data_IF_187179668480
#
_entry.id   IF_187179668480
#
_cell.length_a   1.000
_cell.length_b   1.000
_cell.length_c   1.000
_cell.angle_alpha   90.00
_cell.angle_beta   90.00
_cell.angle_gamma   90.00
#
_symmetry.space_group_name_H-M   'P 1'
#
loop_
_entity.id
_entity.type
_entity.pdbx_description
1 polymer ?
#
# COMPACT_ATOMS: atom_id res chain seq x y z
N UNK A 1 -40.53 64.57 16.13
CA UNK A 1 -40.39 64.93 17.15
C UNK A 1 -39.61 64.29 18.09
N UNK A 2 -38.41 63.41 18.17
CA UNK A 2 -38.22 62.86 19.66
C UNK A 2 -38.27 61.25 19.34
N UNK A 3 -37.80 60.25 19.78
CA UNK A 3 -36.36 59.99 20.36
C UNK A 3 -34.94 58.49 19.58
N UNK A 4 -34.37 59.15 19.70
CA UNK A 4 -33.02 58.23 19.07
C UNK A 4 -32.66 57.55 20.53
N UNK A 5 -32.56 56.18 20.29
CA UNK A 5 -32.76 55.51 21.79
C UNK A 5 -30.66 55.12 20.78
N UNK A 6 -29.82 55.50 22.33
CA UNK A 6 -28.49 54.77 22.11
C UNK A 6 -28.19 53.89 22.22
N UNK A 7 -27.83 52.41 21.80
CA UNK A 7 -27.30 51.54 22.36
C UNK A 7 -26.42 51.84 23.16
N UNK A 8 -26.14 51.28 24.62
CA UNK A 8 -25.21 51.14 25.93
C UNK A 8 -24.24 50.31 25.10
N UNK A 9 -22.85 50.44 24.84
CA UNK A 9 -21.52 49.33 24.57
C UNK A 9 -21.30 48.97 26.09
N UNK A 10 -21.82 48.13 26.40
CA UNK A 10 -21.05 46.98 27.45
C UNK A 10 -19.83 46.14 26.94
N UNK A 11 -18.89 47.43 27.70
CA UNK A 11 -17.23 46.64 27.49
C UNK A 11 -17.42 45.41 28.03
N UNK A 12 -17.37 43.98 27.17
CA UNK A 12 -17.10 42.93 27.59
C UNK A 12 -15.42 42.35 28.04
N UNK A 13 -14.90 43.13 29.05
CA UNK A 13 -13.19 43.00 28.95
C UNK A 13 -12.87 41.36 29.27
N UNK A 14 -12.85 40.25 27.97
CA UNK A 14 -12.29 39.16 28.25
C UNK A 14 -11.33 38.81 27.95
N UNK A 15 -10.08 38.77 28.66
CA UNK A 15 -8.78 38.20 28.16
C UNK A 15 -8.90 37.36 27.49
N UNK A 16 -8.91 37.09 26.49
CA UNK A 16 -8.90 36.08 25.67
C UNK A 16 -7.55 35.25 25.60
N UNK A 17 -7.11 34.39 26.66
CA UNK A 17 -6.01 33.88 26.79
C UNK A 17 -5.55 32.85 25.79
N UNK A 18 -4.84 33.40 25.01
CA UNK A 18 -4.60 32.10 23.61
C UNK A 18 -4.39 30.68 23.89
N UNK A 19 -5.74 30.13 23.76
CA UNK A 19 -5.77 28.50 23.52
C UNK A 19 -5.81 28.20 21.76
N UNK A 20 -5.24 28.85 20.98
CA UNK A 20 -5.05 29.15 19.40
C UNK A 20 -5.34 27.39 18.82
N UNK A 21 -4.80 26.98 19.43
CA UNK A 21 -4.45 25.39 18.90
C UNK A 21 -5.39 24.57 19.33
N UNK A 22 -6.65 24.75 19.67
CA UNK A 22 -7.49 23.67 20.04
C UNK A 22 -8.52 23.53 19.39
N UNK A 23 -8.27 22.65 18.14
CA UNK A 23 -9.08 22.25 17.33
C UNK A 23 -9.96 21.08 17.68
N UNK A 24 -11.34 21.43 17.35
CA UNK A 24 -12.28 20.19 18.09
C UNK A 24 -12.43 19.35 16.69
N UNK A 25 -12.52 18.01 16.53
CA UNK A 25 -12.10 17.49 15.42
C UNK A 25 -13.89 17.43 15.14
N UNK A 26 -14.03 17.01 14.30
CA UNK A 26 -15.42 16.92 13.93
C UNK A 26 -15.34 15.07 13.22
N UNK A 27 -16.52 14.63 13.61
CA UNK A 27 -16.86 13.51 12.96
C UNK A 27 -16.27 13.25 11.81
N UNK A 28 -15.37 11.96 11.52
CA UNK A 28 -14.82 11.78 10.23
C UNK A 28 -15.67 10.30 9.79
N UNK A 29 -15.92 10.73 8.08
CA UNK A 29 -17.33 9.82 7.42
C UNK A 29 -16.28 8.37 7.42
N UNK A 30 -16.65 7.16 6.99
CA UNK A 30 -15.84 5.87 6.54
C UNK A 30 -15.08 6.01 5.70
N UNK A 31 -14.42 5.35 5.50
CA UNK A 31 -13.84 5.73 4.18
C UNK A 31 -14.54 5.23 2.71
N UNK A 32 -14.01 5.50 1.55
CA UNK A 32 -15.15 5.54 0.40
C UNK A 32 -14.75 4.44 -0.43
N UNK A 33 -14.99 3.57 0.21
CA UNK A 33 -14.22 2.31 -0.72
C UNK A 33 -15.18 1.03 -0.24
N UNK A 34 -15.12 -0.26 -1.13
CA UNK A 34 -16.02 -1.27 -0.76
C UNK A 34 -15.62 -2.16 0.81
N UNK A 35 -14.73 -1.51 1.56
CA UNK A 35 -14.82 -2.16 2.81
C UNK A 35 -15.80 -1.31 3.98
N UNK A 36 -15.59 0.08 3.59
CA UNK A 36 -16.09 1.25 4.75
C UNK A 36 -17.97 0.97 4.54
N UNK A 37 -18.02 1.05 3.34
CA UNK A 37 -19.49 0.36 2.31
C UNK A 37 -20.03 -0.50 3.15
N UNK A 38 -19.41 -1.26 2.99
CA UNK A 38 -20.01 -2.70 4.07
C UNK A 38 -19.44 -2.72 5.24
N UNK A 39 -18.81 -1.93 6.06
CA UNK A 39 -18.73 -1.80 7.29
C UNK A 39 -19.87 -0.89 7.80
N UNK A 40 -20.23 -0.15 7.05
CA UNK A 40 -21.61 0.65 6.96
C UNK A 40 -22.57 0.37 6.96
N UNK A 41 -23.09 -0.97 5.90
CA UNK A 41 -23.90 -1.46 5.87
C UNK A 41 -24.08 -2.68 6.79
N UNK A 42 -23.58 -3.33 6.81
CA UNK A 42 -23.55 -4.24 8.33
C UNK A 42 -23.81 -3.32 9.60
N UNK A 43 -23.24 -2.37 9.54
CA UNK A 43 -23.78 -1.26 11.35
C UNK A 43 -25.23 -1.32 11.28
N UNK A 44 -25.79 -0.26 10.18
CA UNK A 44 -26.83 0.05 9.92
C UNK A 44 -28.20 -0.88 9.59
N UNK A 45 -27.81 -2.12 8.87
CA UNK A 45 -28.56 -2.65 8.47
C UNK A 45 -29.19 -3.59 9.61
N UNK A 46 -28.42 -3.96 10.36
CA UNK A 46 -28.54 -4.77 12.05
C UNK A 46 -29.33 -4.09 12.61
N UNK A 47 -28.60 -2.96 12.94
CA UNK A 47 -29.77 -1.93 13.80
C UNK A 47 -31.26 -1.82 13.46
N UNK A 48 -31.24 -1.58 12.09
CA UNK A 48 -32.81 -1.79 11.83
C UNK A 48 -33.46 -2.88 11.73
N UNK A 49 -32.98 -4.11 11.77
CA UNK A 49 -33.34 -5.54 11.95
C UNK A 49 -33.59 -5.62 12.68
N UNK A 50 -32.98 -5.17 14.04
CA UNK A 50 -33.53 -4.92 15.71
C UNK A 50 -34.48 -4.50 15.77
N UNK A 51 -34.99 -3.24 15.87
CA UNK A 51 -35.61 -2.37 15.76
C UNK A 51 -37.33 -2.54 15.03
N UNK A 52 -37.50 -3.74 14.13
CA UNK A 52 -38.57 -4.39 14.03
C UNK A 52 -38.65 -3.87 12.74
N UNK A 53 -37.95 -3.61 11.92
CA UNK A 53 -38.61 -2.47 10.49
C UNK A 53 -39.32 -3.63 9.54
N UNK A 54 -40.62 -3.35 9.02
CA UNK A 54 -41.27 -3.81 7.93
C UNK A 54 -40.42 -4.43 7.01
N UNK A 55 -39.30 -4.10 6.43
CA UNK A 55 -38.85 -4.47 4.97
C UNK A 55 -37.48 -5.33 5.67
N UNK A 56 -37.39 -6.46 6.44
CA UNK A 56 -36.95 -7.23 7.04
C UNK A 56 -36.10 -7.80 5.57
N UNK A 57 -36.41 -8.16 4.68
CA UNK A 57 -36.07 -9.20 3.74
C UNK A 57 -35.13 -8.01 2.98
N UNK A 58 -35.58 -7.06 2.50
CA UNK A 58 -34.56 -6.34 2.05
C UNK A 58 -33.23 -5.63 2.94
N UNK A 59 -33.41 -5.54 3.92
CA UNK A 59 -32.19 -4.89 4.71
C UNK A 59 -31.47 -6.62 4.95
N UNK A 60 -31.93 -7.18 4.61
CA UNK A 60 -30.98 -8.64 4.75
C UNK A 60 -30.85 -9.32 3.31
N UNK A 61 -31.19 -8.42 2.66
CA UNK A 61 -30.59 -9.14 1.47
C UNK A 61 -29.25 -8.19 1.09
N UNK A 62 -29.39 -7.09 1.76
CA UNK A 62 -28.37 -5.73 1.55
C UNK A 62 -27.01 -5.98 1.95
N UNK A 63 -27.47 -6.66 3.30
CA UNK A 63 -25.95 -7.35 4.37
C UNK A 63 -26.02 -8.26 3.65
N UNK A 64 -26.52 -9.41 2.90
CA UNK A 64 -26.06 -10.93 1.99
C UNK A 64 -25.15 -10.00 0.45
N UNK A 65 -25.30 -8.89 0.17
CA UNK A 65 -25.04 -8.28 -1.00
C UNK A 65 -23.35 -7.22 -0.40
N UNK A 66 -24.02 -7.35 0.16
CA UNK A 66 -23.03 -6.30 1.15
C UNK A 66 -21.06 -7.37 1.18
N UNK A 67 -21.75 -8.83 1.76
CA UNK A 67 -21.12 -9.61 2.08
C UNK A 67 -20.42 -10.54 0.50
N UNK A 68 -20.99 -10.51 -0.08
CA UNK A 68 -20.92 -11.26 -1.57
C UNK A 68 -20.30 -10.47 -2.15
N UNK A 69 -20.22 -9.11 -2.29
CA UNK A 69 -18.94 -7.75 -3.04
C UNK A 69 -17.93 -7.90 -2.35
N UNK A 70 -18.06 -8.17 -0.61
CA UNK A 70 -16.75 -7.72 -0.21
C UNK A 70 -16.21 -9.41 -0.53
N UNK A 71 -16.58 -10.11 -0.68
CA UNK A 71 -15.81 -11.89 -0.44
C UNK A 71 -15.40 -12.18 -2.18
N UNK A 72 -16.13 -11.00 -2.90
CA UNK A 72 -15.81 -11.39 -4.35
C UNK A 72 -14.23 -10.69 -4.74
N UNK A 73 -14.44 -9.32 -3.68
CA UNK A 73 -13.33 -8.49 -3.81
C UNK A 73 -11.85 -9.03 -3.37
N UNK A 74 -12.28 -9.86 -2.17
CA UNK A 74 -11.16 -10.50 -1.59
C UNK A 74 -10.63 -11.84 -2.68
N UNK A 75 -11.91 -12.72 -3.23
CA UNK A 75 -11.45 -13.87 -4.35
C UNK A 75 -10.97 -12.86 -5.40
N UNK A 76 -11.38 -11.89 -5.78
CA UNK A 76 -10.65 -11.63 -6.85
C UNK A 76 -9.26 -10.92 -6.90
N UNK A 77 -9.00 -10.26 -5.78
CA UNK A 77 -7.67 -9.79 -5.08
C UNK A 77 -6.61 -11.31 -4.88
N UNK A 78 -6.90 -11.66 -4.52
CA UNK A 78 -6.43 -13.10 -4.12
C UNK A 78 -6.02 -14.54 -5.54
N UNK A 79 -6.96 -14.01 -6.48
CA UNK A 79 -6.96 -14.68 -7.70
C UNK A 79 -5.50 -14.00 -8.57
N UNK A 80 -5.46 -12.74 -8.24
CA UNK A 80 -4.75 -11.78 -8.97
C UNK A 80 -3.53 -11.85 -8.92
N UNK A 81 -3.45 -11.93 -7.22
CA UNK A 81 -1.87 -12.14 -6.61
C UNK A 81 -1.28 -13.12 -6.45
N UNK A 82 -2.03 -14.75 -6.79
CA UNK A 82 -2.41 -15.83 -7.18
C UNK A 82 -1.61 -16.30 -8.38
N UNK A 83 -2.04 -15.54 -9.61
CA UNK A 83 -1.81 -15.16 -10.58
C UNK A 83 -0.10 -14.49 -11.02
N UNK A 84 -0.08 -13.58 -10.76
CA UNK A 84 1.08 -12.90 -10.58
C UNK A 84 2.24 -13.90 -9.53
N UNK A 85 2.01 -14.98 -8.84
CA UNK A 85 3.13 -15.29 -8.21
C UNK A 85 3.82 -16.19 -9.16
N UNK A 86 2.42 -17.00 -9.58
CA UNK A 86 2.70 -18.39 -10.20
C UNK A 86 3.03 -18.17 -11.79
N UNK A 87 2.76 -17.15 -12.77
CA UNK A 87 2.62 -16.88 -14.00
C UNK A 87 3.95 -16.23 -13.94
N UNK A 88 3.79 -14.84 -13.54
CA UNK A 88 4.72 -14.05 -13.56
C UNK A 88 6.16 -13.73 -12.73
N UNK A 89 6.15 -13.86 -11.51
CA UNK A 89 7.32 -13.56 -10.32
C UNK A 89 7.81 -14.94 -10.86
N UNK A 90 7.36 -16.23 -10.78
CA UNK A 90 8.42 -17.67 -10.93
C UNK A 90 9.00 -17.66 -12.26
N UNK A 91 8.11 -17.29 -13.01
CA UNK A 91 8.90 -17.34 -14.61
C UNK A 91 10.17 -15.92 -14.28
N UNK A 92 10.61 -15.17 -13.77
CA UNK A 92 11.13 -14.11 -13.99
C UNK A 92 12.04 -14.16 -13.03
N UNK A 93 12.19 -14.80 -11.77
CA UNK A 93 12.78 -15.62 -10.35
C UNK A 93 13.70 -16.64 -11.83
N UNK A 94 13.49 -17.20 -12.31
CA UNK A 94 14.35 -18.52 -12.57
C UNK A 94 14.69 -17.81 -14.24
N UNK A 95 14.52 -16.93 -14.68
CA UNK A 95 15.29 -16.27 -15.71
C UNK A 95 15.71 -15.56 -15.06
N UNK A 96 15.83 -14.34 -14.33
CA UNK A 96 17.21 -14.08 -13.58
C UNK A 96 18.28 -14.82 -12.57
N UNK A 97 18.25 -15.60 -12.47
CA UNK A 97 19.06 -16.58 -11.77
C UNK A 97 19.58 -17.50 -13.24
N UNK A 98 19.07 -17.69 -14.11
CA UNK A 98 19.83 -18.05 -14.92
C UNK A 98 20.98 -17.27 -15.61
N UNK A 99 20.50 -15.98 -16.30
CA UNK A 99 21.43 -15.02 -16.64
C UNK A 99 22.44 -14.75 -15.78
N UNK A 100 22.02 -14.77 -14.05
CA UNK A 100 23.44 -14.39 -13.35
C UNK A 100 24.06 -15.16 -13.62
N UNK A 101 23.56 -16.68 -13.08
CA UNK A 101 24.34 -17.97 -13.35
C UNK A 101 25.13 -18.48 -14.69
N UNK A 102 25.21 -18.17 -15.78
CA UNK A 102 25.56 -18.03 -17.08
C UNK A 102 26.55 -17.13 -16.92
N UNK A 103 26.14 -15.68 -16.46
CA UNK A 103 27.47 -15.09 -16.02
C UNK A 103 28.41 -15.02 -14.85
N UNK A 104 28.05 -15.55 -14.14
CA UNK A 104 28.73 -16.92 -13.04
C UNK A 104 29.64 -17.47 -13.88
N UNK A 105 29.18 -18.52 -14.38
CA UNK A 105 29.94 -19.15 -14.92
C UNK A 105 31.31 -18.65 -16.25
N UNK A 106 31.01 -17.59 -17.03
CA UNK A 106 31.85 -16.98 -17.71
C UNK A 106 32.94 -16.38 -16.45
N UNK A 107 32.54 -15.50 -16.03
CA UNK A 107 33.12 -15.20 -14.91
C UNK A 107 34.52 -15.54 -13.90
N UNK A 108 34.13 -16.98 -13.55
CA UNK A 108 34.57 -17.46 -12.92
C UNK A 108 35.76 -19.28 -13.72
N UNK A 109 36.17 -19.04 -14.51
CA UNK A 109 36.36 -20.79 -15.37
C UNK A 109 37.15 -21.87 -14.17
N UNK A 110 36.43 -22.49 -14.27
CA UNK A 110 36.46 -23.61 -13.64
C UNK A 110 36.09 -23.97 -12.20
N UNK A 111 36.12 -22.47 -11.39
CA UNK A 111 35.55 -22.26 -10.20
C UNK A 111 34.22 -21.72 -9.69
N UNK A 112 33.25 -22.36 -10.23
CA UNK A 112 31.87 -22.43 -10.28
C UNK A 112 31.52 -23.89 -9.13
N UNK A 113 30.43 -23.62 -8.43
CA UNK A 113 30.05 -24.45 -7.43
C UNK A 113 27.71 -24.64 -7.86
N UNK A 114 27.77 -25.64 -7.22
CA UNK A 114 25.83 -25.48 -8.10
C UNK A 114 25.26 -25.02 -6.97
N UNK A 115 24.25 -24.27 -6.86
CA UNK A 115 23.19 -24.09 -5.56
C UNK A 115 22.01 -25.00 -5.90
N UNK A 116 21.44 -25.03 -4.23
CA UNK A 116 20.32 -25.68 -4.15
C UNK A 116 19.29 -25.70 -4.98
N UNK A 117 19.42 -24.52 -6.05
CA UNK A 117 18.21 -23.95 -7.13
C UNK A 117 18.57 -24.28 -8.54
N UNK A 118 19.89 -25.36 -8.47
CA UNK A 118 20.62 -25.59 -9.57
C UNK A 118 21.45 -24.61 -10.70
N UNK A 119 21.62 -23.36 -9.95
CA UNK A 119 22.64 -22.27 -10.60
C UNK A 119 23.77 -22.43 -10.14
N UNK A 120 24.58 -21.86 -11.21
CA UNK A 120 26.15 -21.73 -10.69
C UNK A 120 26.49 -20.73 -10.39
N UNK A 121 27.55 -20.32 -9.33
CA UNK A 121 28.25 -19.23 -8.41
C UNK A 121 29.70 -19.44 -8.42
N UNK A 122 30.26 -18.29 -8.62
CA UNK A 122 31.67 -18.60 -8.47
C UNK A 122 32.15 -18.68 -6.89
N UNK A 123 33.76 -19.03 -6.99
CA UNK A 123 33.93 -19.17 -5.37
C UNK A 123 34.84 -18.00 -5.63
N UNK A 124 34.83 -17.12 -3.86
CA UNK A 124 35.43 -15.97 -4.06
C UNK A 124 36.55 -15.63 -3.81
N UNK A 125 37.64 -15.17 -5.04
CA UNK A 125 39.31 -14.74 -5.47
C UNK A 125 39.67 -15.20 -6.32
N UNK A 126 38.61 -16.23 -7.09
CA UNK A 126 38.60 -16.78 -8.80
C UNK A 126 38.39 -15.59 -10.01
N UNK A 127 37.37 -14.77 -9.95
CA UNK A 127 37.00 -13.81 -10.15
C UNK A 127 38.31 -13.38 -11.32
N UNK A 128 37.74 -13.59 -12.67
CA UNK A 128 38.34 -12.71 -13.88
C UNK A 128 37.85 -11.55 -14.68
N UNK A 129 38.09 -10.38 -13.99
CA UNK A 129 36.96 -9.02 -14.66
C UNK A 129 37.30 -8.92 -16.73
N UNK A 130 38.59 -8.97 -16.82
CA UNK A 130 38.64 -9.38 -18.14
C UNK A 130 37.93 -10.18 -19.46
N UNK A 131 36.98 -11.00 -18.74
CA UNK A 131 36.33 -11.96 -19.50
C UNK A 131 35.05 -11.48 -19.60
N UNK A 132 34.89 -10.47 -19.18
CA UNK A 132 33.21 -9.20 -18.93
C UNK A 132 33.57 -8.92 -20.82
N UNK A 133 34.68 -8.43 -21.50
CA UNK A 133 34.76 -7.84 -22.11
C UNK A 133 34.91 -8.77 -23.73
N UNK A 134 34.70 -10.25 -23.00
CA UNK A 134 34.49 -11.30 -24.38
C UNK A 134 33.31 -11.51 -24.08
N UNK A 135 32.60 -11.56 -23.14
CA UNK A 135 30.91 -11.64 -23.32
C UNK A 135 30.49 -11.03 -24.91
N UNK A 136 29.78 -11.90 -25.21
CA UNK A 136 28.69 -10.91 -26.56
C UNK A 136 27.88 -9.89 -25.96
N UNK A 137 27.80 -8.62 -26.92
CA UNK A 137 27.19 -7.52 -26.24
C UNK A 137 25.79 -7.67 -26.08
N UNK A 138 25.38 -8.21 -26.33
CA UNK A 138 23.88 -8.51 -26.17
C UNK A 138 24.04 -9.39 -24.67
N UNK A 139 24.34 -10.38 -24.47
CA UNK A 139 24.31 -10.63 -22.97
C UNK A 139 25.16 -9.77 -22.12
N UNK A 140 26.16 -8.92 -22.22
CA UNK A 140 26.75 -8.29 -21.42
C UNK A 140 25.18 -7.02 -21.31
N UNK A 141 24.74 -6.65 -21.71
CA UNK A 141 23.83 -5.89 -21.71
C UNK A 141 22.57 -6.22 -20.95
N UNK A 142 22.02 -7.88 -20.67
CA UNK A 142 21.21 -7.94 -20.43
C UNK A 142 21.44 -8.92 -18.91
N UNK A 143 22.60 -8.41 -18.27
CA UNK A 143 23.78 -9.11 -17.22
C UNK A 143 23.18 -7.70 -16.95
N UNK A 144 23.40 -6.25 -17.30
CA UNK A 144 23.50 -5.00 -16.60
C UNK A 144 22.42 -4.39 -16.69
N UNK A 145 20.77 -5.11 -16.99
CA UNK A 145 19.41 -4.78 -16.83
C UNK A 145 19.08 -5.49 -15.40
N UNK A 146 20.22 -6.32 -14.99
CA UNK A 146 19.66 -7.06 -13.52
C UNK A 146 19.34 -5.95 -12.93
N UNK A 147 18.09 -5.32 -12.27
CA UNK A 147 18.43 -3.94 -11.22
C UNK A 147 18.88 -3.88 -10.17
N UNK A 148 19.18 -5.45 -9.35
CA UNK A 148 20.18 -4.93 -8.11
C UNK A 148 22.11 -4.77 -8.97
N UNK A 149 22.28 -4.63 -9.88
CA UNK A 149 23.61 -3.79 -10.80
C UNK A 149 23.16 -2.08 -10.59
N UNK A 150 21.80 -1.99 -10.43
CA UNK A 150 21.76 -0.15 -10.40
C UNK A 150 20.91 -0.40 -9.22
N UNK A 151 21.32 -0.53 -7.34
CA UNK A 151 20.56 -0.67 -6.26
C UNK A 151 20.28 0.59 -6.29
N UNK A 152 20.31 1.95 -6.43
CA UNK A 152 19.74 3.31 -6.07
C UNK A 152 18.81 3.10 -6.76
N UNK A 153 19.02 3.11 -8.25
CA UNK A 153 17.15 2.87 -9.07
C UNK A 153 16.04 2.20 -8.39
N UNK A 154 16.47 0.80 -8.60
CA UNK A 154 15.63 -0.46 -8.01
C UNK A 154 14.81 0.64 -6.47
N UNK A 155 16.17 0.98 -5.61
CA UNK A 155 15.36 1.10 -4.49
C UNK A 155 14.73 2.39 -4.41
N UNK A 156 14.62 3.56 -5.00
CA UNK A 156 13.96 4.39 -5.29
C UNK A 156 12.49 4.06 -6.03
N UNK A 157 12.75 2.93 -6.57
CA UNK A 157 11.00 2.26 -7.63
C UNK A 157 10.14 1.51 -6.56
N UNK A 158 11.26 0.23 -5.36
CA UNK A 158 10.62 -0.08 -4.57
C UNK A 158 10.17 0.79 -3.09
N UNK A 159 10.97 1.86 -3.29
CA UNK A 159 10.29 2.56 -2.13
C UNK A 159 8.98 3.31 -2.59
N UNK A 160 8.75 3.60 -3.60
CA UNK A 160 7.65 4.63 -4.04
C UNK A 160 6.54 3.11 -4.03
N UNK A 161 6.72 2.05 -4.59
CA UNK A 161 6.19 0.74 -4.10
C UNK A 161 5.42 0.52 -2.57
N UNK A 162 6.32 0.55 -1.96
CA UNK A 162 6.05 0.66 -0.43
C UNK A 162 5.14 1.83 0.14
N UNK A 163 5.47 3.22 -0.56
CA UNK A 163 4.53 4.35 -0.07
C UNK A 163 3.29 4.02 -0.57
N UNK A 164 3.00 3.24 -2.01
CA UNK A 164 1.37 3.10 -2.19
C UNK A 164 0.88 1.93 -1.65
N UNK A 165 1.73 0.91 -0.92
CA UNK A 165 1.09 -0.27 0.19
C UNK A 165 0.97 0.67 1.35
N UNK A 166 1.54 1.67 1.97
CA UNK A 166 2.10 2.50 3.30
C UNK A 166 0.41 3.13 3.39
N UNK A 167 0.13 3.70 2.40
CA UNK A 167 -1.04 4.81 2.30
C UNK A 167 -2.04 3.77 2.61
N UNK A 168 -2.43 2.91 2.27
CA UNK A 168 -3.53 1.43 2.54
C UNK A 168 -3.42 1.30 3.70
N UNK A 169 -2.10 0.60 3.99
CA UNK A 169 -2.17 0.10 5.48
C UNK A 169 -2.33 1.29 6.66
N UNK A 170 -1.90 2.63 6.28
CA UNK A 170 -2.36 3.53 7.61
C UNK A 170 -3.55 3.65 7.13
N UNK A 171 -4.54 3.98 6.10
CA UNK A 171 -6.15 3.65 6.46
C UNK A 171 -6.81 2.44 7.09
N UNK A 172 -6.17 1.46 7.14
CA UNK A 172 -6.18 0.13 7.57
C UNK A 172 -6.24 0.24 9.13
N UNK A 173 -5.13 0.66 9.45
CA UNK A 173 -4.97 0.98 10.86
C UNK A 173 -5.60 1.93 12.01
N UNK A 174 -5.97 3.23 10.99
CA UNK A 174 -6.72 4.09 11.69
C UNK A 174 -8.31 3.71 11.52
N UNK A 175 -8.52 3.18 10.17
CA UNK A 175 -10.10 2.66 10.77
C UNK A 175 -10.57 1.73 11.72
N UNK A 176 -9.57 0.68 11.69
CA UNK A 176 -9.30 -0.51 12.42
C UNK A 176 -9.23 0.10 14.23
N UNK A 177 -8.33 0.78 14.34
CA UNK A 177 -8.20 1.63 15.50
C UNK A 177 -9.87 2.18 15.72
N UNK A 178 -10.19 3.13 15.14
CA UNK A 178 -11.44 3.73 15.52
C UNK A 178 -12.48 2.72 15.83
N UNK A 179 -12.39 1.87 15.19
CA UNK A 179 -13.67 0.56 15.24
C UNK A 179 -13.01 0.02 16.51
N UNK A 180 -12.24 -0.43 16.46
CA UNK A 180 -12.03 -1.68 17.85
C UNK A 180 -11.47 -1.11 19.26
N UNK A 181 -11.00 0.35 19.32
CA UNK A 181 -10.09 0.83 20.34
C UNK A 181 -11.08 2.23 20.54
N UNK A 182 -11.38 2.98 19.74
CA UNK A 182 -11.51 4.28 20.22
C UNK A 182 -13.62 4.34 20.79
N UNK A 183 -14.41 3.67 19.76
CA UNK A 183 -15.34 3.23 19.61
C UNK A 183 -15.58 2.02 20.88
N UNK A 184 -16.47 2.84 21.63
CA UNK A 184 -16.72 1.85 23.36
C UNK A 184 -17.26 0.48 23.01
N UNK A 185 -17.59 -0.28 23.77
CA UNK A 185 -18.15 -1.44 23.34
C UNK A 185 -19.61 -1.14 24.27
N UNK A 186 -20.79 -1.35 23.47
CA UNK A 186 -22.22 -1.16 24.10
C UNK A 186 -22.61 -3.17 24.21
N UNK A 187 -23.79 -2.60 25.06
CA UNK A 187 -24.45 -4.25 25.64
C UNK A 187 -25.61 -4.70 24.43
N UNK A 188 -26.55 -3.45 23.94
CA UNK A 188 -27.88 -3.40 22.88
C UNK A 188 -27.18 -2.83 21.87
N UNK A 189 -27.55 -3.11 20.76
CA UNK A 189 -27.85 -3.04 19.72
C UNK A 189 -28.44 -1.75 19.22
N UNK A 190 -29.16 -1.12 20.53
CA UNK A 190 -30.01 -0.02 20.04
C UNK A 190 -29.19 1.16 20.82
N UNK A 191 -27.93 0.84 21.33
CA UNK A 191 -27.12 1.57 21.61
C UNK A 191 -26.23 2.08 20.49
N UNK A 192 -26.07 1.55 19.45
CA UNK A 192 -25.09 1.57 18.45
C UNK A 192 -25.17 3.20 17.80
N UNK A 193 -26.38 3.75 17.71
CA UNK A 193 -26.82 4.96 16.56
C UNK A 193 -27.26 5.79 17.52
N UNK A 194 -26.44 7.16 17.55
CA UNK A 194 -27.18 8.43 18.36
C UNK A 194 -28.06 9.02 17.06
N UNK A 195 -28.95 9.07 16.60
CA UNK A 195 -30.34 10.01 15.84
C UNK A 195 -29.73 11.60 16.12
N UNK A 196 -29.01 12.13 15.38
CA UNK A 196 -29.11 13.60 15.62
C UNK A 196 -30.28 13.91 14.74
N UNK A 197 -31.04 14.45 15.17
CA UNK A 197 -32.32 15.08 15.10
C UNK A 197 -32.46 16.53 13.57
N UNK A 198 -30.97 16.54 13.68
CA UNK A 198 -30.77 18.25 12.90
C UNK A 198 -30.21 17.77 11.29
N UNK A 199 -29.41 17.05 11.40
CA UNK A 199 -28.05 16.69 10.16
C UNK A 199 -28.80 15.83 9.19
N UNK A 200 -29.54 14.87 9.81
CA UNK A 200 -29.46 13.25 8.87
C UNK A 200 -28.19 12.46 8.84
N UNK A 201 -27.29 13.13 9.29
CA UNK A 201 -26.13 12.49 9.67
C UNK A 201 -26.24 10.93 10.99
N UNK A 202 -25.75 10.31 10.96
CA UNK A 202 -25.65 9.13 12.08
C UNK A 202 -24.27 9.23 12.40
N UNK A 203 -24.95 9.22 13.85
CA UNK A 203 -23.07 9.19 14.67
C UNK A 203 -23.17 7.74 15.55
N UNK A 204 -22.07 7.23 15.04
CA UNK A 204 -21.47 5.69 15.77
C UNK A 204 -21.16 5.97 16.88
N UNK A 205 -22.48 5.66 18.41
CA UNK A 205 -21.58 5.63 19.38
C UNK A 205 -20.95 4.75 20.19
N UNK A 206 -21.07 3.90 20.15
CA UNK A 206 -20.86 2.12 20.52
C UNK A 206 -20.71 1.36 18.97
N UNK A 207 -20.48 -0.06 19.50
CA UNK A 207 -20.54 -1.26 18.93
C UNK A 207 -20.47 -2.25 19.55
N UNK A 208 -21.08 -3.52 19.73
CA UNK A 208 -21.57 -4.46 19.94
C UNK A 208 -19.94 -5.65 20.07
N UNK A 209 -20.03 -6.44 21.02
CA UNK A 209 -18.20 -6.85 20.87
C UNK A 209 -18.34 -8.03 20.01
N UNK A 210 -19.82 -8.74 19.92
CA UNK A 210 -20.16 -9.58 18.09
C UNK A 210 -20.02 -8.48 17.11
N UNK A 211 -20.37 -7.40 16.55
CA UNK A 211 -20.31 -6.49 16.01
C UNK A 211 -18.54 -6.58 15.48
N UNK A 212 -18.05 -5.84 16.49
CA UNK A 212 -16.62 -5.97 16.55
C UNK A 212 -15.92 -6.93 15.81
N UNK A 213 -16.14 -8.15 16.59
CA UNK A 213 -15.42 -9.38 16.52
C UNK A 213 -15.89 -9.58 14.44
N UNK A 214 -17.19 -9.64 14.14
CA UNK A 214 -17.58 -10.03 12.58
C UNK A 214 -16.36 -8.59 12.15
N UNK A 215 -16.30 -7.50 12.34
CA UNK A 215 -16.34 -6.64 11.26
C UNK A 215 -14.39 -7.13 11.24
N UNK A 216 -13.78 -7.35 12.51
CA UNK A 216 -12.33 -7.93 13.01
C UNK A 216 -12.25 -8.85 11.34
N UNK A 217 -12.64 -10.12 11.96
CA UNK A 217 -12.57 -11.62 10.84
C UNK A 217 -13.07 -11.35 9.89
N UNK A 218 -14.06 -10.75 8.99
CA UNK A 218 -14.58 -10.99 8.02
C UNK A 218 -14.34 -10.05 6.77
N UNK A 219 -14.05 -8.48 7.36
CA UNK A 219 -13.19 -7.54 6.96
C UNK A 219 -11.90 -6.63 6.90
N UNK A 220 -11.50 -6.46 8.11
CA UNK A 220 -10.07 -6.07 8.42
C UNK A 220 -8.88 -7.18 8.50
N UNK A 221 -9.05 -8.05 8.55
CA UNK A 221 -8.30 -9.08 8.75
C UNK A 221 -8.00 -10.06 7.33
N UNK A 222 -8.52 -10.02 6.47
CA UNK A 222 -8.58 -10.42 5.21
C UNK A 222 -7.76 -9.33 4.21
N UNK A 223 -8.07 -8.10 4.68
CA UNK A 223 -7.44 -6.58 3.71
C UNK A 223 -6.51 -6.83 4.19
N UNK A 224 -6.15 -6.74 5.75
CA UNK A 224 -4.25 -6.61 5.97
C UNK A 224 -3.45 -7.62 5.34
N UNK A 225 -3.87 -9.09 5.43
CA UNK A 225 -3.49 -9.93 4.84
C UNK A 225 -3.14 -9.99 3.21
N UNK A 226 -3.88 -9.32 2.29
CA UNK A 226 -3.98 -9.56 1.22
C UNK A 226 -2.99 -8.21 0.71
N UNK A 227 -2.96 -6.78 1.71
CA UNK A 227 -1.79 -6.28 1.48
C UNK A 227 -0.46 -6.22 1.74
N UNK A 228 -0.70 -7.26 2.70
CA UNK A 228 1.05 -7.29 3.46
C UNK A 228 1.54 -8.65 2.27
N UNK A 229 0.68 -9.61 1.84
CA UNK A 229 0.35 -10.79 0.50
C UNK A 229 1.44 -9.73 -0.33
N UNK A 230 0.36 -8.53 -1.16
CA UNK A 230 1.09 -7.49 -2.22
C UNK A 230 2.13 -7.14 -1.91
N UNK A 231 2.35 -6.34 -0.51
CA UNK A 231 4.01 -5.94 -0.79
C UNK A 231 4.82 -6.81 -0.79
N UNK A 232 5.10 -7.47 -0.17
CA UNK A 232 6.09 -8.75 -0.13
C UNK A 232 5.83 -9.55 -1.51
N UNK A 233 5.21 -9.81 -2.28
CA UNK A 233 5.17 -10.05 -3.40
C UNK A 233 5.36 -9.01 -4.70
N UNK A 234 5.02 -7.68 -4.54
CA UNK A 234 5.27 -6.97 -5.37
C UNK A 234 7.13 -6.91 -5.03
N UNK A 235 7.46 -6.29 -3.64
CA UNK A 235 9.12 -6.24 -3.90
C UNK A 235 9.72 -7.22 -4.43
N UNK A 236 9.41 -8.44 -4.44
CA UNK A 236 10.12 -10.03 -5.17
C UNK A 236 9.86 -10.29 -6.58
N UNK A 237 8.66 -9.43 -7.11
CA UNK A 237 8.95 -9.16 -8.39
C UNK A 237 9.49 -8.15 -9.17
N UNK A 238 9.54 -6.90 -8.83
CA UNK A 238 10.27 -6.20 -8.98
C UNK A 238 11.59 -6.01 -9.23
N UNK A 239 11.71 -6.68 -7.96
CA UNK A 239 13.35 -7.20 -8.48
C UNK A 239 13.61 -8.13 -9.54
N UNK A 240 12.77 -9.15 -9.14
CA UNK A 240 13.10 -10.49 -10.02
C UNK A 240 12.78 -9.88 -11.63
N UNK A 241 12.63 -8.80 -12.20
CA UNK A 241 12.12 -8.20 -13.44
C UNK A 241 13.74 -7.75 -14.05
N UNK A 242 13.88 -8.31 -15.23
CA UNK A 242 15.24 -7.73 -15.99
C UNK A 242 14.85 -7.00 -17.00
N UNK A 243 15.33 -5.73 -16.63
CA UNK A 243 15.26 -4.64 -18.03
C UNK A 243 14.47 -3.45 -16.70
N UNK A 244 15.00 -2.22 -16.93
CA UNK A 244 14.60 -0.93 -16.09
C UNK A 244 13.42 -0.31 -16.45
N UNK A 245 13.27 -0.50 -17.23
CA UNK A 245 11.36 -0.25 -18.30
C UNK A 245 10.80 -0.86 -17.78
N UNK A 246 10.68 -2.14 -17.60
CA UNK A 246 9.90 -3.80 -17.21
C UNK A 246 9.85 -3.19 -15.42
N UNK A 247 10.72 -2.93 -15.34
CA UNK A 247 10.50 -2.92 -13.58
C UNK A 247 9.65 -1.35 -13.20
N UNK A 248 9.90 0.02 -14.04
CA UNK A 248 8.39 0.12 -13.76
C UNK A 248 7.07 -0.07 -14.51
N UNK A 249 6.88 -0.85 -15.35
CA UNK A 249 5.43 -1.27 -15.51
C UNK A 249 5.14 -1.97 -15.03
N UNK A 250 6.29 -2.95 -14.65
CA UNK A 250 5.25 -4.16 -13.00
C UNK A 250 5.20 -3.14 -12.48
N UNK A 251 5.70 -2.05 -11.91
CA UNK A 251 5.07 -1.22 -10.79
C UNK A 251 3.56 -0.98 -10.85
N UNK A 252 3.84 -0.40 -11.87
CA UNK A 252 2.20 0.51 -12.47
C UNK A 252 1.17 -0.70 -12.07
N UNK A 253 1.42 -1.76 -12.82
CA UNK A 253 0.62 -2.90 -12.89
C UNK A 253 0.50 -3.37 -11.23
N UNK A 254 1.45 -3.43 -10.33
CA UNK A 254 1.06 -3.45 -8.97
C UNK A 254 -0.58 -2.50 -8.40
N UNK A 255 -0.10 -1.38 -8.80
CA UNK A 255 -0.58 -0.28 -8.29
C UNK A 255 -2.59 -0.89 -8.84
N UNK A 256 -2.49 -1.13 -9.99
CA UNK A 256 -3.97 -1.59 -10.17
C UNK A 256 -4.32 -2.13 -9.31
N UNK A 257 -3.68 -3.47 -8.55
CA UNK A 257 -4.07 -4.55 -7.65
C UNK A 257 -4.71 -3.63 -6.81
N UNK A 258 -3.38 -2.88 -5.91
CA UNK A 258 -4.38 -1.85 -4.86
C UNK A 258 -5.67 -0.94 -4.95
N UNK A 259 -5.61 -0.54 -6.47
CA UNK A 259 -7.10 0.39 -6.06
C UNK A 259 -8.31 -0.50 -7.16
N UNK A 260 -7.79 -1.59 -7.19
CA UNK A 260 -9.04 -2.64 -7.58
C UNK A 260 -10.32 -2.82 -6.67
N UNK A 261 -10.11 -2.44 -5.32
CA UNK A 261 -11.35 -2.19 -4.13
C UNK A 261 -12.13 -0.78 -4.59
N UNK A 262 -11.18 0.08 -5.32
CA UNK A 262 -11.91 1.52 -5.24
C UNK A 262 -12.49 1.96 -6.98
N UNK A 263 -11.96 0.77 -7.59
CA UNK A 263 -12.93 0.15 -9.10
C UNK A 263 -13.77 0.04 -8.83
N UNK A 264 -14.13 -1.09 -7.80
CA UNK A 264 -15.30 -1.65 -7.86
C UNK A 264 -16.23 -0.76 -6.78
N UNK A 265 -16.25 -0.32 -6.07
CA UNK A 265 -16.42 0.52 -5.18
C UNK A 265 -17.37 1.53 -6.21
N UNK A 266 -16.88 1.99 -7.05
CA UNK A 266 -17.26 2.96 -7.74
C UNK A 266 -17.99 2.51 -8.90
N UNK A 267 -17.66 1.01 -9.12
CA UNK A 267 -18.31 0.74 -10.54
C UNK A 267 -20.15 -0.25 -9.35
N UNK A 268 -19.60 -1.34 -8.80
CA UNK A 268 -20.58 -1.70 -8.48
C UNK A 268 -21.87 -1.07 -6.94
N UNK A 269 -21.43 0.06 -6.76
CA UNK A 269 -22.48 0.66 -5.90
C UNK A 269 -23.05 1.54 -5.95
N UNK A 270 -24.40 1.73 -5.98
CA UNK A 270 -25.33 2.45 -5.88
C UNK A 270 -24.52 3.88 -5.70
N UNK A 271 -25.25 5.21 -6.26
CA UNK A 271 -25.04 6.10 -5.43
C UNK A 271 -25.74 6.41 -4.60
N UNK A 272 -26.84 5.85 -4.19
CA UNK A 272 -27.60 6.09 -2.91
C UNK A 272 -26.69 5.55 -1.90
N UNK A 273 -26.41 4.25 -2.38
CA UNK A 273 -25.46 3.61 -0.94
C UNK A 273 -23.80 4.19 -0.30
N UNK A 274 -23.43 4.86 -1.71
CA UNK A 274 -22.30 5.40 -1.60
C UNK A 274 -22.56 6.80 -0.48
N UNK A 275 -23.36 7.35 -0.89
CA UNK A 275 -24.30 8.74 -0.02
C UNK A 275 -24.33 8.16 1.40
N UNK A 276 -24.93 7.26 1.79
CA UNK A 276 -25.27 6.73 3.04
C UNK A 276 -24.36 6.07 3.63
N UNK A 277 -23.17 5.92 3.08
CA UNK A 277 -21.85 5.55 4.08
C UNK A 277 -20.99 7.03 3.84
N UNK A 278 -20.94 7.69 3.02
CA UNK A 278 -20.81 9.23 3.48
C UNK A 278 -20.99 10.08 4.61
N UNK A 279 -22.75 9.41 5.41
CA UNK A 279 -23.38 10.02 5.94
C UNK A 279 -22.87 9.11 7.58
N UNK A 280 -22.68 7.91 7.61
CA UNK A 280 -22.20 7.24 8.58
C UNK A 280 -21.08 7.64 9.11
N UNK A 281 -21.14 8.37 10.70
CA UNK A 281 -19.64 8.95 11.25
C UNK A 281 -19.20 8.35 12.03
N UNK A 282 -18.36 7.99 12.23
CA UNK A 282 -17.54 7.31 13.59
C UNK A 282 -16.83 8.70 14.03
N UNK A 283 -17.41 8.62 15.92
CA UNK A 283 -16.26 8.79 16.81
C UNK A 283 -14.99 9.10 17.03
N UNK A 284 -14.63 10.18 16.26
CA UNK A 284 -13.02 10.80 16.16
C UNK A 284 -12.28 10.10 17.40
N UNK A 285 -10.80 9.49 17.52
CA UNK A 285 -10.20 9.15 19.03
C UNK A 285 -10.36 10.37 19.44
N UNK A 286 -9.89 11.26 19.60
CA UNK A 286 -9.47 12.19 20.70
C UNK A 286 -10.88 13.85 19.67
N UNK A 287 -11.60 13.65 20.96
CA UNK A 287 -12.62 15.20 20.71
C UNK A 287 -11.88 16.54 20.54
N UNK A 288 -10.69 16.16 20.67
CA UNK A 288 -9.48 17.75 21.09
C UNK A 288 -8.51 17.13 20.37
N UNK A 289 -7.85 17.55 19.14
CA UNK A 289 -6.42 17.55 18.56
C UNK A 289 -5.78 18.82 18.87
N UNK A 290 -5.02 19.00 20.05
CA UNK A 290 -3.59 19.39 20.53
C UNK A 290 -2.70 19.84 19.18
N UNK A 291 -2.00 20.16 18.41
CA UNK A 291 -0.94 20.48 18.16
C UNK A 291 0.21 19.91 18.81
N UNK A 292 0.55 18.44 18.95
CA UNK A 292 1.62 17.90 19.59
C UNK A 292 2.73 17.49 18.93
N UNK A 293 3.94 17.66 19.22
CA UNK A 293 4.98 16.98 18.41
C UNK A 293 4.57 15.42 17.84
N UNK A 294 3.81 14.70 18.75
CA UNK A 294 3.63 13.03 18.27
C UNK A 294 2.90 13.47 17.00
N UNK A 295 2.43 14.38 16.75
CA UNK A 295 1.21 14.26 15.59
C UNK A 295 2.04 14.74 14.38
N UNK A 296 3.07 15.67 14.71
CA UNK A 296 3.84 16.16 13.75
C UNK A 296 4.86 15.44 13.20
N UNK A 297 5.23 14.59 13.97
CA UNK A 297 6.07 13.50 13.46
C UNK A 297 6.26 11.99 12.91
N UNK A 298 4.47 11.89 13.09
CA UNK A 298 3.98 10.47 12.54
C UNK A 298 3.99 10.28 11.22
N UNK A 299 3.88 11.61 10.02
CA UNK A 299 4.31 10.76 8.82
C UNK A 299 5.62 10.87 8.31
N UNK A 300 6.38 11.57 9.14
CA UNK A 300 8.42 11.35 9.09
C UNK A 300 8.48 9.59 9.76
N UNK A 301 7.66 9.41 10.86
CA UNK A 301 8.32 8.19 11.57
C UNK A 301 8.17 7.08 10.56
N UNK A 302 6.36 7.12 9.53
CA UNK A 302 6.22 6.36 8.47
C UNK A 302 7.13 6.45 7.33
N UNK A 303 7.57 7.59 7.02
CA UNK A 303 8.64 7.74 6.26
C UNK A 303 9.99 7.09 6.08
N UNK A 304 10.64 6.97 7.86
CA UNK A 304 11.55 6.20 7.64
C UNK A 304 11.24 4.89 7.75
N UNK A 305 10.45 4.35 8.52
CA UNK A 305 10.47 3.10 8.50
C UNK A 305 10.66 2.44 7.29
N UNK A 306 9.79 3.03 6.08
CA UNK A 306 9.39 2.59 4.97
C UNK A 306 11.21 2.95 3.94
N UNK A 307 12.45 3.16 4.29
CA UNK A 307 13.49 4.00 4.09
C UNK A 307 13.96 2.51 4.86
N UNK A 308 13.93 2.47 5.87
CA UNK A 308 14.31 1.16 6.43
C UNK A 308 14.07 0.06 6.23
N UNK A 309 12.27 -0.60 5.53
CA UNK A 309 12.10 -1.63 5.19
C UNK A 309 13.05 -1.67 3.83
N UNK A 310 12.69 -1.09 2.89
CA UNK A 310 13.50 -0.79 1.40
C UNK A 310 15.31 -1.21 1.34
N UNK A 311 15.72 -0.44 2.42
CA UNK A 311 17.22 -0.95 2.53
C UNK A 311 17.50 -2.35 3.43
N UNK A 312 16.56 -2.47 4.30
CA UNK A 312 16.44 -3.85 4.88
C UNK A 312 15.93 -5.08 3.61
N UNK A 313 15.10 -4.88 2.77
CA UNK A 313 14.86 -5.48 2.06
C UNK A 313 15.89 -5.73 0.81
N UNK A 314 16.70 -4.98 0.18
CA UNK A 314 17.37 -5.27 -0.75
C UNK A 314 18.76 -5.76 -0.47
N UNK A 315 19.04 -5.14 0.98
CA UNK A 315 20.38 -5.84 1.57
C UNK A 315 20.55 -7.64 2.02
N UNK A 316 19.30 -7.43 2.79
CA UNK A 316 19.04 -8.40 3.95
C UNK A 316 18.07 -9.58 3.14
N UNK A 317 17.03 -9.37 2.65
CA UNK A 317 15.76 -9.76 2.76
C UNK A 317 15.46 -10.75 1.07
N UNK A 318 16.35 -10.23 0.48
CA UNK A 318 15.72 -10.46 -1.29
C UNK A 318 16.05 -12.08 -1.35
N UNK A 319 15.25 -12.43 -1.74
CA UNK A 319 15.41 -14.15 -1.80
C UNK A 319 15.52 -14.50 -3.48
N UNK A 320 15.53 -13.43 -4.49
CA UNK A 320 15.40 -13.42 -5.92
C UNK A 320 16.83 -13.77 -6.83
N UNK A 321 18.28 -13.55 -6.01
CA UNK A 321 19.58 -14.19 -6.36
C UNK A 321 20.06 -14.16 -5.04
N UNK A 322 19.95 -15.31 -4.30
CA UNK A 322 20.75 -15.70 -3.12
C UNK A 322 22.28 -15.66 -3.42
N UNK A 323 22.75 -15.31 -2.34
CA UNK A 323 23.88 -15.04 -2.45
C UNK A 323 25.25 -14.12 -3.51
N UNK A 324 24.23 -13.17 -3.84
CA UNK A 324 24.47 -12.06 -4.69
C UNK A 324 25.64 -10.71 -4.07
N UNK A 325 26.56 -11.16 -4.53
CA UNK A 325 27.92 -10.32 -4.15
C UNK A 325 28.18 -8.88 -4.65
N UNK A 326 27.69 -8.43 -4.92
CA UNK A 326 27.38 -7.12 -5.50
C UNK A 326 28.43 -6.98 -6.19
N UNK A 327 28.42 -7.90 -7.41
CA UNK A 327 29.85 -7.82 -8.55
C UNK A 327 29.71 -7.06 -10.09
N UNK A 328 28.07 -7.18 -10.00
CA UNK A 328 27.63 -7.00 -11.33
C UNK A 328 27.88 -5.20 -12.01
N UNK A 329 27.38 -5.02 -10.62
CA UNK A 329 27.49 -3.32 -10.62
C UNK A 329 28.79 -2.57 -10.95
N UNK A 330 30.18 -2.51 -10.79
CA UNK A 330 31.35 -1.96 -11.02
C UNK A 330 31.80 -2.05 -12.33
N UNK A 331 31.69 -3.51 -12.90
CA UNK A 331 31.40 -3.90 -14.70
C UNK A 331 30.56 -3.26 -15.23
N UNK A 332 29.46 -3.01 -15.03
CA UNK A 332 28.21 -2.49 -15.71
C UNK A 332 28.60 -1.10 -15.96
N UNK A 333 29.02 -0.38 -14.86
CA UNK A 333 29.10 1.28 -14.90
C UNK A 333 30.32 1.44 -15.71
N UNK A 334 31.24 0.55 -15.47
CA UNK A 334 32.40 0.78 -16.96
C UNK A 334 32.17 0.52 -18.45
N UNK A 335 30.99 -0.38 -18.65
CA UNK A 335 30.35 -0.54 -19.72
C UNK A 335 29.36 -0.04 -20.79
N UNK A 336 28.79 0.88 -19.47
CA UNK A 336 27.38 1.57 -19.83
C UNK A 336 28.36 2.88 -20.04
N UNK A 337 29.28 3.08 -19.60
CA UNK A 337 30.29 4.63 -19.67
C UNK A 337 30.51 4.37 -21.21
N UNK A 338 31.34 3.45 -21.58
CA UNK A 338 31.76 3.24 -23.17
C UNK A 338 30.80 3.42 -23.99
N UNK A 339 29.19 2.64 -23.81
CA UNK A 339 28.21 2.44 -24.34
C UNK A 339 28.31 4.47 -24.90
N UNK A 340 27.80 4.61 -23.51
CA UNK A 340 27.59 6.11 -23.89
C UNK A 340 28.69 7.09 -24.51
N UNK A 341 29.34 6.83 -24.19
CA UNK A 341 30.72 7.62 -25.50
C UNK A 341 30.71 7.55 -26.32
N UNK A 342 30.34 5.59 -27.08
CA UNK A 342 30.50 5.72 -28.37
C UNK A 342 29.34 6.41 -28.49
N UNK A 343 28.28 6.20 -28.40
CA UNK A 343 26.71 7.33 -28.89
C UNK A 343 26.39 8.64 -29.15
N UNK A 344 27.80 9.31 -29.03
CA UNK A 344 28.05 10.50 -28.77
C UNK A 344 27.73 11.32 -30.42
N UNK A 345 27.13 11.90 -31.28
CA UNK A 345 26.83 12.23 -32.37
C UNK A 345 28.03 12.48 -33.34
N UNK A 346 28.75 12.82 -32.96
CA UNK A 346 30.39 13.29 -33.50
C UNK A 346 31.21 12.37 -33.06
N UNK A 347 31.48 11.05 -32.82
CA UNK A 347 32.50 9.89 -32.87
C UNK A 347 32.57 9.34 -34.38
N UNK A 348 31.35 8.82 -34.90
CA UNK A 348 31.06 8.35 -36.34
C UNK A 348 31.79 9.02 -37.09
N UNK A 349 32.11 10.50 -36.85
CA UNK A 349 32.49 11.30 -38.54
C UNK A 349 33.74 11.46 -38.63
N UNK A 350 35.09 11.02 -37.69
CA UNK A 350 36.52 10.41 -37.70
C UNK A 350 36.73 9.10 -37.64
N UNK A 351 36.08 8.59 -38.24
CA UNK A 351 36.79 7.22 -37.70
C UNK A 351 36.69 6.18 -39.57
N UNK A 352 36.48 7.21 -40.70
CA UNK A 352 36.26 6.87 -41.82
C UNK A 352 37.90 7.18 -42.36
#
# INVERSE_FOLDING_TARGET
MAMVGVPSMAMVGATSTMSEDVLKQDHEPLPANVYGWAVSMVIRDLIWLHQGTHLRMERAARIANSLLIIGGTIAMQVFLLFAVSSLLCRKQVHRIRSTYGEYEYLMYPNHTYITVNGFNRGIPGYRKDERFLLMSGNFASEVCEIPLSHPYYLACILLVWVFTCQVELRTIFETSYRLFYATPTVAGLGDVLKDQWNDHAHNVQGLTAGLKFFIAVFVQIPRVCTLLSLLWLGCRWLTATIGLDEVLLNGLALEFMVLLKDLLYNVCISHRNKFETERLFIKPFRDVNKAGFCTFFDSQVWGVMSVIFVWCYVFHMQQVLPDYRWDVQDLCSKHLMTLVADQRPGSRFFRR
#
